data_IF_239123765992
#
_entry.id   IF_239123765992
#
_cell.length_a   1.000
_cell.length_b   1.000
_cell.length_c   1.000
_cell.angle_alpha   90.00
_cell.angle_beta   90.00
_cell.angle_gamma   90.00
#
_symmetry.space_group_name_H-M   'P 1'
#
loop_
_entity.id
_entity.type
_entity.pdbx_description
1 polymer ?
#
# COMPACT_ATOMS: atom_id res chain seq x y z
N UNK A 1 -41.17 -52.95 -55.32
CA UNK A 1 -41.13 -52.44 -54.24
C UNK A 1 -39.62 -52.23 -54.31
N UNK A 2 -38.34 -51.24 -54.35
CA UNK A 2 -37.07 -51.37 -54.61
C UNK A 2 -36.41 -50.71 -53.17
N UNK A 3 -35.79 -51.72 -52.82
CA UNK A 3 -34.73 -51.16 -51.44
C UNK A 3 -33.93 -50.29 -51.64
N UNK A 4 -34.22 -49.04 -50.97
CA UNK A 4 -33.24 -47.89 -51.06
C UNK A 4 -31.66 -48.30 -50.63
N UNK A 5 -30.92 -48.17 -51.29
CA UNK A 5 -29.13 -48.41 -50.58
C UNK A 5 -29.18 -47.03 -49.92
N UNK A 6 -28.88 -47.22 -48.84
CA UNK A 6 -28.15 -46.12 -47.67
C UNK A 6 -26.46 -46.61 -48.11
N UNK A 7 -25.82 -45.74 -48.68
CA UNK A 7 -24.60 -45.30 -48.93
C UNK A 7 -23.74 -45.44 -47.87
N UNK A 8 -22.90 -45.82 -46.97
CA UNK A 8 -22.46 -45.59 -45.91
C UNK A 8 -21.11 -44.92 -46.23
N UNK A 9 -20.89 -43.56 -46.30
CA UNK A 9 -19.72 -42.87 -46.03
C UNK A 9 -18.97 -43.29 -45.36
N UNK A 10 -17.64 -43.94 -46.12
CA UNK A 10 -16.61 -44.49 -45.45
C UNK A 10 -15.23 -43.12 -45.16
N UNK A 11 -15.19 -42.54 -43.85
CA UNK A 11 -14.60 -41.60 -43.23
C UNK A 11 -13.39 -42.31 -43.81
N UNK A 12 -12.47 -41.88 -44.81
CA UNK A 12 -10.92 -41.74 -45.44
C UNK A 12 -9.99 -41.35 -44.32
N UNK A 13 -9.46 -42.82 -43.62
CA UNK A 13 -8.53 -42.63 -42.34
C UNK A 13 -7.19 -41.69 -42.96
N UNK A 14 -6.46 -40.53 -42.21
CA UNK A 14 -5.84 -39.93 -42.56
C UNK A 14 -4.64 -40.51 -42.55
N UNK A 15 -3.73 -39.82 -43.81
CA UNK A 15 -2.67 -40.37 -43.82
C UNK A 15 -1.52 -40.42 -43.06
N UNK A 16 -1.03 -41.18 -43.15
CA UNK A 16 0.69 -40.63 -41.81
C UNK A 16 1.23 -39.65 -42.19
N UNK A 17 1.40 -38.83 -43.23
CA UNK A 17 2.12 -37.29 -43.17
C UNK A 17 0.80 -36.82 -42.63
N UNK A 18 -0.25 -36.81 -43.14
CA UNK A 18 -1.53 -35.60 -42.40
C UNK A 18 -1.57 -36.07 -40.77
N UNK A 19 -1.12 -37.32 -40.02
CA UNK A 19 -1.25 -36.86 -38.96
C UNK A 19 -0.01 -36.51 -37.79
N UNK A 20 1.11 -36.64 -38.81
CA UNK A 20 2.57 -36.47 -38.64
C UNK A 20 2.51 -34.58 -38.59
N UNK A 21 1.78 -33.96 -39.57
CA UNK A 21 1.53 -32.50 -39.96
C UNK A 21 1.08 -31.98 -38.33
N UNK A 22 -0.56 -32.30 -38.16
CA UNK A 22 -1.32 -32.23 -37.29
C UNK A 22 -0.67 -32.22 -35.65
N UNK A 23 0.44 -33.33 -35.86
CA UNK A 23 1.05 -33.59 -34.58
C UNK A 23 1.90 -32.58 -34.29
N UNK A 24 2.56 -31.98 -34.98
CA UNK A 24 3.65 -30.97 -35.11
C UNK A 24 2.79 -29.83 -35.15
N UNK A 25 1.74 -29.61 -35.73
CA UNK A 25 0.89 -28.14 -35.31
C UNK A 25 0.41 -27.96 -33.95
N UNK A 26 0.09 -29.03 -33.25
CA UNK A 26 -0.11 -29.11 -32.11
C UNK A 26 0.97 -28.81 -31.19
N UNK A 27 1.58 -29.29 -31.79
CA UNK A 27 3.62 -28.88 -30.55
C UNK A 27 3.66 -27.26 -30.84
N UNK A 28 3.92 -26.97 -31.98
CA UNK A 28 3.81 -25.49 -32.17
C UNK A 28 3.10 -24.40 -31.13
N UNK A 29 1.89 -24.80 -31.23
CA UNK A 29 1.15 -23.86 -31.00
C UNK A 29 0.90 -24.18 -29.67
N UNK A 30 1.49 -25.71 -28.80
CA UNK A 30 1.65 -25.60 -27.22
C UNK A 30 2.93 -24.85 -26.80
N UNK A 31 4.02 -25.00 -27.87
CA UNK A 31 5.41 -24.39 -27.73
C UNK A 31 4.87 -22.77 -27.42
N UNK A 32 4.25 -22.22 -28.14
CA UNK A 32 3.74 -20.76 -28.28
C UNK A 32 3.02 -20.73 -27.26
N UNK A 33 2.28 -21.16 -26.91
CA UNK A 33 1.60 -21.05 -25.63
C UNK A 33 1.87 -21.02 -24.48
N UNK A 34 3.25 -22.20 -24.04
CA UNK A 34 3.81 -21.93 -23.31
C UNK A 34 5.01 -20.77 -22.91
N UNK A 35 5.75 -20.76 -24.26
CA UNK A 35 6.62 -18.89 -24.25
C UNK A 35 5.34 -18.13 -24.05
N UNK A 36 4.28 -17.83 -23.98
CA UNK A 36 3.15 -16.97 -24.07
C UNK A 36 3.04 -16.98 -22.26
N UNK A 37 3.08 -17.42 -21.90
CA UNK A 37 2.38 -17.85 -20.61
C UNK A 37 4.14 -17.49 -19.68
N UNK A 38 5.04 -18.46 -20.18
CA UNK A 38 6.46 -17.81 -19.55
C UNK A 38 6.89 -16.40 -19.54
N UNK A 39 6.36 -15.85 -20.86
CA UNK A 39 6.58 -13.95 -20.84
C UNK A 39 5.55 -13.23 -20.16
N UNK A 40 4.61 -13.56 -19.89
CA UNK A 40 3.60 -13.05 -19.00
C UNK A 40 3.98 -13.54 -17.61
N UNK A 41 4.41 -14.40 -17.22
CA UNK A 41 4.86 -14.67 -15.55
C UNK A 41 5.99 -14.05 -15.54
N UNK A 42 6.67 -14.09 -16.32
CA UNK A 42 8.38 -12.47 -15.99
C UNK A 42 7.73 -11.58 -15.59
N UNK A 43 7.02 -11.01 -16.75
CA UNK A 43 6.51 -9.35 -16.88
C UNK A 43 6.14 -9.28 -15.25
N UNK A 44 4.99 -10.38 -14.72
CA UNK A 44 4.46 -10.35 -13.50
C UNK A 44 5.29 -9.99 -12.59
N UNK A 45 6.47 -10.81 -12.26
CA UNK A 45 7.15 -11.00 -11.37
C UNK A 45 8.02 -9.40 -11.53
N UNK A 46 8.65 -9.00 -13.14
CA UNK A 46 9.13 -7.86 -12.46
C UNK A 46 8.63 -6.53 -12.26
N UNK A 47 7.11 -6.47 -12.78
CA UNK A 47 6.52 -5.32 -11.86
C UNK A 47 5.96 -5.55 -10.64
N UNK A 48 5.94 -6.53 -10.07
CA UNK A 48 5.90 -6.52 -8.50
C UNK A 48 6.92 -6.11 -7.82
N UNK A 49 8.38 -7.06 -8.31
CA UNK A 49 9.59 -6.22 -7.35
C UNK A 49 9.86 -4.85 -7.68
N UNK A 50 9.33 -4.58 -8.99
CA UNK A 50 9.76 -3.07 -9.34
C UNK A 50 8.77 -2.30 -8.36
N UNK A 51 7.17 -2.45 -7.74
CA UNK A 51 6.68 -1.93 -6.87
C UNK A 51 7.02 -2.15 -5.66
N UNK A 52 7.80 -3.42 -5.22
CA UNK A 52 7.93 -3.97 -3.65
C UNK A 52 9.30 -2.60 -3.26
N UNK A 53 10.08 -2.57 -3.96
CA UNK A 53 11.26 -1.37 -3.96
C UNK A 53 10.87 0.04 -4.55
N UNK A 54 9.94 0.58 -4.89
CA UNK A 54 9.18 1.89 -5.62
C UNK A 54 8.18 2.41 -4.66
N UNK A 55 7.56 1.23 -4.03
CA UNK A 55 5.77 1.40 -2.98
C UNK A 55 6.11 0.52 -2.47
N UNK A 56 6.88 0.46 -1.13
CA UNK A 56 6.97 -1.15 -0.33
C UNK A 56 5.75 -0.95 0.96
N UNK A 57 4.76 -2.46 0.71
CA UNK A 57 4.22 -2.07 2.14
C UNK A 57 4.50 -3.48 2.43
N UNK A 58 4.63 -3.28 4.11
CA UNK A 58 4.75 -4.25 5.03
C UNK A 58 3.68 -3.90 6.34
N UNK A 59 3.95 -5.17 6.75
CA UNK A 59 2.52 -5.30 8.01
C UNK A 59 1.46 -4.88 7.86
N UNK A 60 0.72 -5.01 7.05
CA UNK A 60 -0.58 -4.85 6.01
C UNK A 60 -1.42 -5.18 7.25
N UNK A 61 -1.76 -6.26 7.45
CA UNK A 61 -2.29 -6.93 8.85
C UNK A 61 -2.72 -5.70 9.90
N UNK A 62 -1.54 -4.96 10.62
CA UNK A 62 -0.96 -4.24 11.72
C UNK A 62 -1.94 -2.89 11.13
N UNK A 63 -1.49 -2.68 9.89
CA UNK A 63 -2.11 -0.87 9.46
C UNK A 63 -3.58 -1.40 9.11
N UNK A 64 -4.21 -2.46 8.50
CA UNK A 64 -5.95 -2.67 8.58
C UNK A 64 -6.35 -2.38 10.04
N UNK A 65 -5.83 -3.22 11.06
CA UNK A 65 -6.51 -3.55 12.69
C UNK A 65 -6.48 -2.09 13.04
N UNK A 66 -5.12 -1.09 12.76
CA UNK A 66 -4.79 0.07 13.59
C UNK A 66 -5.79 1.18 12.85
N UNK A 67 -5.82 1.27 11.69
CA UNK A 67 -6.68 2.18 10.86
C UNK A 67 -8.54 1.60 11.18
N UNK A 68 -8.54 0.58 11.27
CA UNK A 68 -10.17 0.51 11.50
C UNK A 68 -10.56 0.56 12.72
N UNK A 69 -9.57 0.82 13.83
CA UNK A 69 -9.46 0.88 15.17
C UNK A 69 -10.06 2.10 15.25
N UNK A 70 -9.29 3.64 14.94
CA UNK A 70 -9.14 4.61 15.10
C UNK A 70 -10.00 5.04 13.74
N UNK A 71 -10.43 5.24 12.81
CA UNK A 71 -11.79 5.33 11.49
C UNK A 71 -10.66 6.10 10.66
N UNK A 72 -9.26 5.28 10.51
CA UNK A 72 -8.32 5.99 9.79
C UNK A 72 -8.32 5.39 8.03
N UNK A 73 -8.02 5.68 7.32
CA UNK A 73 -7.75 5.90 5.51
C UNK A 73 -6.39 4.49 5.81
N UNK A 74 -7.10 3.38 5.87
CA UNK A 74 -5.61 2.07 5.77
C UNK A 74 -3.91 2.83 4.92
N UNK A 75 -4.59 3.60 3.43
CA UNK A 75 -4.08 3.96 2.65
C UNK A 75 -2.97 4.98 3.04
N UNK A 76 -3.92 5.93 3.85
CA UNK A 76 -3.04 7.21 4.32
C UNK A 76 -2.58 6.57 5.78
N UNK A 77 -2.44 5.46 6.46
CA UNK A 77 -1.49 5.17 7.36
C UNK A 77 -0.62 4.19 6.50
N UNK A 78 -0.38 4.03 5.88
CA UNK A 78 0.71 3.24 4.76
C UNK A 78 1.33 4.24 4.01
N UNK A 79 0.81 5.28 3.63
CA UNK A 79 1.16 6.74 2.91
C UNK A 79 2.57 7.42 3.82
N UNK A 80 1.64 7.61 4.89
CA UNK A 80 2.80 8.32 6.39
C UNK A 80 3.98 7.49 6.80
N UNK A 81 3.58 6.24 6.85
CA UNK A 81 4.59 5.50 7.12
C UNK A 81 5.74 5.44 6.20
N UNK A 82 5.41 5.21 4.78
CA UNK A 82 6.35 5.46 3.78
C UNK A 82 7.06 6.91 3.97
N UNK A 83 6.47 8.05 3.56
CA UNK A 83 7.05 9.60 4.02
C UNK A 83 8.54 9.54 5.14
N UNK A 84 8.04 8.62 6.35
CA UNK A 84 8.55 8.90 7.52
C UNK A 84 9.90 7.88 7.30
N UNK A 85 9.10 6.83 7.25
CA UNK A 85 10.74 5.44 7.45
C UNK A 85 10.68 5.23 6.00
N UNK A 86 10.25 5.07 4.59
CA UNK A 86 9.82 3.89 3.62
C UNK A 86 9.85 2.67 4.40
N UNK A 87 9.12 2.06 5.20
CA UNK A 87 8.78 0.88 5.95
C UNK A 87 10.32 0.68 6.91
N UNK A 88 10.87 0.88 7.18
CA UNK A 88 12.29 0.95 7.56
C UNK A 88 11.96 1.13 9.23
N UNK A 89 12.48 0.08 10.09
CA UNK A 89 13.15 -0.13 11.11
C UNK A 89 13.76 0.97 11.26
N UNK A 90 13.81 2.18 12.35
CA UNK A 90 15.13 3.23 12.27
C UNK A 90 14.81 3.63 12.93
N UNK A 91 16.15 4.55 13.98
CA UNK A 91 16.04 5.55 14.27
C UNK A 91 16.69 7.26 13.91
N UNK A 92 15.92 8.31 13.71
CA UNK A 92 16.53 9.60 13.29
C UNK A 92 17.30 10.00 14.04
N UNK A 93 18.33 11.02 13.08
CA UNK A 93 19.25 12.03 13.78
C UNK A 93 18.58 12.30 15.20
N UNK A 94 17.37 12.52 15.54
CA UNK A 94 16.63 13.74 16.09
C UNK A 94 15.76 12.74 17.30
N UNK A 95 16.49 11.32 17.19
CA UNK A 95 15.58 10.39 17.83
C UNK A 95 14.31 10.03 17.73
N UNK A 96 13.68 10.42 16.73
CA UNK A 96 12.66 9.51 16.13
C UNK A 96 12.66 8.62 16.01
N UNK A 97 11.65 7.42 16.31
CA UNK A 97 11.93 5.97 16.69
C UNK A 97 10.70 5.37 15.51
N UNK A 98 11.11 4.43 14.77
CA UNK A 98 10.66 3.15 14.34
C UNK A 98 9.69 3.66 12.87
N UNK A 99 8.64 2.79 12.32
CA UNK A 99 7.95 2.96 10.93
C UNK A 99 7.79 4.13 10.50
N UNK A 100 6.68 4.72 11.76
CA UNK A 100 6.24 6.04 11.69
C UNK A 100 6.60 7.16 12.67
N UNK A 101 8.16 6.91 12.73
CA UNK A 101 9.44 7.90 13.31
C UNK A 101 8.59 9.07 14.77
N UNK A 102 8.14 8.42 15.51
CA UNK A 102 7.29 8.50 16.98
C UNK A 102 8.86 9.23 17.60
N UNK A 103 8.82 10.47 18.20
CA UNK A 103 9.90 10.87 19.25
C UNK A 103 9.00 10.43 20.76
N UNK A 104 10.14 10.24 21.21
CA UNK A 104 10.15 10.01 23.11
C UNK A 104 9.05 10.99 23.84
N UNK A 105 9.02 12.21 23.25
CA UNK A 105 8.24 13.50 23.37
C UNK A 105 6.43 13.31 23.05
N UNK A 106 6.95 12.87 21.88
CA UNK A 106 5.35 12.79 20.87
C UNK A 106 4.78 11.71 21.50
N UNK A 107 5.88 10.00 22.09
CA UNK A 107 4.91 9.28 22.93
C UNK A 107 4.65 9.28 24.06
N UNK A 108 4.88 10.03 24.64
CA UNK A 108 4.47 10.75 26.42
C UNK A 108 3.39 11.97 26.28
N UNK A 109 2.93 12.30 25.15
CA UNK A 109 2.21 13.27 24.81
C UNK A 109 0.81 12.58 24.43
N UNK A 110 0.80 11.26 23.75
CA UNK A 110 0.05 9.84 23.12
C UNK A 110 -0.37 9.21 24.24
N UNK A 111 0.43 8.61 25.33
CA UNK A 111 0.32 8.14 26.49
C UNK A 111 -0.42 9.03 27.77
N UNK A 112 0.02 10.32 27.51
CA UNK A 112 -0.71 11.10 28.37
C UNK A 112 -2.69 11.42 28.51
N UNK A 113 -2.36 11.41 26.76
CA UNK A 113 -3.85 11.82 26.03
C UNK A 113 -4.55 10.11 25.90
N UNK A 114 -4.29 9.30 26.00
CA UNK A 114 -4.96 8.15 25.99
C UNK A 114 -4.83 7.37 27.40
N UNK A 115 -4.42 7.75 28.19
CA UNK A 115 -4.78 7.69 29.68
C UNK A 115 -3.89 6.18 30.20
N UNK A 116 -2.49 6.35 29.28
CA UNK A 116 -1.51 5.27 29.46
C UNK A 116 -0.79 5.32 30.32
N UNK A 117 -0.46 4.39 31.17
CA UNK A 117 0.38 4.77 32.58
C UNK A 117 2.12 4.20 32.48
N UNK A 118 2.41 3.47 31.28
CA UNK A 118 3.61 2.70 31.27
C UNK A 118 4.03 2.80 30.27
N UNK A 119 4.43 3.60 29.47
CA UNK A 119 4.85 3.41 28.19
C UNK A 119 6.51 3.59 28.53
N UNK A 120 7.07 2.96 28.15
CA UNK A 120 8.91 2.63 27.55
C UNK A 120 9.11 3.06 25.95
N UNK A 121 10.38 3.93 26.44
CA UNK A 121 10.72 4.24 24.58
C UNK A 121 11.38 3.45 24.16
N UNK A 122 11.92 2.23 24.31
CA UNK A 122 11.91 0.82 23.57
C UNK A 122 11.38 0.43 22.96
N UNK A 123 9.90 0.38 23.35
CA UNK A 123 9.13 -0.44 22.72
C UNK A 123 8.44 0.61 21.41
N UNK A 124 8.73 1.86 20.97
CA UNK A 124 8.81 2.01 19.72
C UNK A 124 9.60 1.50 18.71
N UNK A 125 10.31 0.51 18.66
CA UNK A 125 10.84 -0.53 17.76
C UNK A 125 9.76 -1.60 17.49
N UNK A 126 8.85 -1.72 18.23
CA UNK A 126 8.07 -2.98 17.86
C UNK A 126 7.27 -2.35 17.02
N UNK A 127 7.06 -2.86 15.58
CA UNK A 127 6.04 -2.57 14.54
C UNK A 127 4.73 -2.39 15.26
N UNK A 128 3.73 -3.16 16.16
CA UNK A 128 2.81 -3.23 16.41
C UNK A 128 2.49 -1.68 17.48
N UNK A 129 2.90 -1.41 18.27
CA UNK A 129 3.42 -0.45 19.21
C UNK A 129 3.59 0.75 18.42
N UNK A 130 4.37 1.13 17.53
CA UNK A 130 5.09 1.79 17.06
C UNK A 130 3.62 2.68 15.74
N UNK A 131 3.09 1.66 15.05
CA UNK A 131 2.01 1.67 14.20
C UNK A 131 0.60 2.32 15.06
N UNK A 132 0.48 1.38 16.01
CA UNK A 132 -1.00 2.05 17.17
C UNK A 132 -0.44 3.50 17.54
N UNK A 133 0.53 4.11 18.40
CA UNK A 133 0.84 5.29 18.60
C UNK A 133 0.85 6.44 17.47
N UNK A 134 1.48 6.11 16.20
CA UNK A 134 1.02 7.01 15.31
C UNK A 134 -0.47 7.03 14.72
N UNK A 135 -0.67 6.00 14.69
CA UNK A 135 -1.98 5.91 14.20
C UNK A 135 -3.00 6.68 15.13
N UNK A 136 -3.16 6.34 16.40
CA UNK A 136 -3.09 7.36 17.76
C UNK A 136 -3.05 9.01 17.55
N UNK A 137 -1.91 9.29 17.21
CA UNK A 137 -1.53 11.15 16.69
C UNK A 137 -2.20 11.36 15.70
N UNK A 138 -2.31 10.60 14.60
CA UNK A 138 -2.76 10.63 13.80
C UNK A 138 -4.32 11.10 14.28
N UNK A 139 -5.02 10.30 14.41
CA UNK A 139 -6.52 10.26 14.78
C UNK A 139 -6.82 11.76 15.92
N UNK A 140 -5.98 11.44 16.60
CA UNK A 140 -5.65 13.43 17.31
C UNK A 140 -5.48 14.54 17.02
N UNK A 141 -4.47 14.57 15.50
CA UNK A 141 -4.48 15.63 14.97
C UNK A 141 -5.85 15.85 13.39
N UNK A 142 -6.46 14.98 13.17
CA UNK A 142 -7.50 15.02 12.04
C UNK A 142 -8.76 15.62 12.93
N UNK A 143 -9.26 14.92 14.14
CA UNK A 143 -9.82 15.31 15.09
C UNK A 143 -9.68 17.00 15.52
N UNK A 144 -8.35 16.89 15.86
CA UNK A 144 -7.82 18.65 16.56
C UNK A 144 -8.32 19.54 14.98
N UNK A 145 -7.87 19.18 14.12
CA UNK A 145 -8.32 19.88 12.81
C UNK A 145 -9.32 19.47 12.06
N UNK A 146 -10.61 19.19 12.80
CA UNK A 146 -11.66 18.88 12.20
C UNK A 146 -12.01 18.18 10.89
N UNK A 147 -11.25 17.48 10.85
CA UNK A 147 -10.84 16.25 9.32
C UNK A 147 -10.26 16.96 8.31
N UNK A 148 -9.48 18.54 8.66
CA UNK A 148 -8.55 18.78 7.64
C UNK A 148 -7.28 18.03 7.48
N UNK A 149 -7.40 17.20 6.23
CA UNK A 149 -5.86 16.22 6.04
C UNK A 149 -4.88 16.81 6.29
N UNK A 150 -5.07 18.10 5.06
CA UNK A 150 -3.22 18.79 5.03
C UNK A 150 -2.96 19.57 6.66
N UNK A 151 -3.66 20.08 7.26
CA UNK A 151 -3.87 20.51 8.44
C UNK A 151 -2.76 19.60 9.64
N UNK A 152 -3.65 18.48 9.49
CA UNK A 152 -3.29 17.04 9.86
C UNK A 152 -1.93 16.70 9.89
N UNK A 153 -1.49 16.26 8.52
CA UNK A 153 -0.58 15.97 8.25
C UNK A 153 0.56 17.09 8.23
N UNK A 154 0.30 17.94 8.36
CA UNK A 154 1.85 19.36 8.24
C UNK A 154 1.67 19.34 10.05
N UNK A 155 0.59 19.25 10.69
CA UNK A 155 0.99 19.07 12.18
C UNK A 155 1.34 17.82 13.07
N UNK A 156 1.44 16.74 11.67
CA UNK A 156 2.56 15.19 12.27
C UNK A 156 3.87 15.64 12.27
N UNK A 157 4.35 16.47 10.91
CA UNK A 157 5.62 16.83 10.87
C UNK A 157 6.63 17.65 11.60
N UNK A 158 5.29 19.49 11.08
CA UNK A 158 5.71 20.37 11.73
C UNK A 158 5.58 20.88 13.51
N UNK A 159 4.48 20.26 13.82
CA UNK A 159 3.97 20.04 15.26
C UNK A 159 2.62 21.21 14.94
N UNK A 160 1.56 20.93 15.99
CA UNK A 160 0.09 21.65 16.22
C UNK A 160 1.01 23.22 15.85
N UNK A 161 2.01 23.32 16.99
CA UNK A 161 2.07 25.44 17.15
C UNK A 161 2.46 26.13 15.91
N UNK A 162 2.91 25.16 15.11
CA UNK A 162 2.77 25.99 13.99
C UNK A 162 2.33 25.81 12.87
N UNK A 163 1.03 24.90 12.87
CA UNK A 163 -0.09 24.78 12.00
C UNK A 163 -1.26 25.77 12.70
N UNK A 164 -0.95 25.96 13.49
CA UNK A 164 -2.11 26.85 14.55
C UNK A 164 -1.05 28.51 13.99
N UNK A 165 -0.29 28.36 13.45
CA UNK A 165 0.13 30.19 13.41
C UNK A 165 0.25 30.19 11.96
N UNK A 166 -0.09 29.01 11.02
CA UNK A 166 -0.27 29.35 9.46
C UNK A 166 -1.40 28.79 9.42
N UNK A 167 -2.52 28.89 9.67
CA UNK A 167 -4.27 29.16 9.43
C UNK A 167 -4.76 28.34 10.19
N UNK A 168 -4.25 27.14 11.15
CA UNK A 168 -5.26 26.16 12.02
C UNK A 168 -6.33 25.36 11.03
N UNK A 169 -7.40 25.28 10.95
CA UNK A 169 -8.55 24.40 11.22
C UNK A 169 -8.85 24.90 9.30
N UNK A 170 -8.53 25.69 8.96
CA UNK A 170 -8.39 26.35 7.41
C UNK A 170 -7.42 26.19 6.84
N UNK A 171 -6.27 25.94 7.41
CA UNK A 171 -5.09 25.76 6.68
C UNK A 171 -4.74 25.12 5.12
N UNK A 172 -3.86 25.47 4.10
CA UNK A 172 -4.43 25.21 3.03
C UNK A 172 -2.54 24.59 2.98
N UNK A 173 -2.35 24.45 1.76
CA UNK A 173 -1.13 23.57 1.58
C UNK A 173 -0.33 24.99 1.36
N UNK A 174 -1.03 25.43 0.24
CA UNK A 174 -0.25 26.96 0.22
C UNK A 174 0.68 28.14 0.77
N UNK A 175 -0.24 27.47 1.89
CA UNK A 175 -0.06 28.42 3.45
C UNK A 175 1.09 27.72 4.87
N UNK A 176 1.35 26.68 4.31
CA UNK A 176 2.29 25.97 5.41
C UNK A 176 3.80 27.05 4.91
N UNK A 177 4.08 27.71 5.75
CA UNK A 177 5.05 27.95 5.73
C UNK A 177 7.21 27.48 5.47
N UNK A 178 6.86 26.10 5.75
CA UNK A 178 8.18 25.46 5.71
C UNK A 178 8.32 25.04 4.63
N UNK A 179 9.08 24.71 3.58
CA UNK A 179 9.18 23.91 2.47
C UNK A 179 9.52 22.69 2.35
N UNK A 180 9.97 22.08 3.66
CA UNK A 180 10.20 20.75 4.33
C UNK A 180 8.56 19.90 4.57
N UNK A 181 7.80 20.91 5.20
CA UNK A 181 6.87 20.30 5.45
C UNK A 181 5.60 20.00 4.32
N UNK A 182 5.94 21.04 3.40
CA UNK A 182 4.71 21.12 2.39
C UNK A 182 4.96 19.88 1.71
N UNK A 183 6.57 19.74 1.03
CA UNK A 183 6.72 18.56 0.58
C UNK A 183 6.53 16.97 1.18
N UNK A 184 6.54 17.43 2.35
CA UNK A 184 5.98 16.06 3.16
C UNK A 184 4.30 15.92 3.07
N UNK A 185 3.50 17.36 3.39
CA UNK A 185 1.92 16.89 3.00
C UNK A 185 2.15 16.74 1.71
N UNK A 186 2.76 16.55 0.41
CA UNK A 186 2.50 16.32 -0.99
C UNK A 186 2.86 14.72 -1.29
N UNK A 187 3.71 14.82 -0.64
CA UNK A 187 4.37 13.25 -0.20
C UNK A 187 3.36 11.94 0.23
N UNK A 188 2.93 12.42 1.27
CA UNK A 188 1.50 11.70 1.66
C UNK A 188 0.65 11.63 0.99
N UNK A 189 -0.07 12.80 0.79
CA UNK A 189 -1.28 12.85 -0.06
C UNK A 189 -1.14 12.03 -1.58
N UNK A 190 -0.05 12.45 -2.17
CA UNK A 190 0.11 10.92 -3.40
C UNK A 190 0.24 9.99 -2.98
N UNK A 191 0.92 9.45 -2.00
CA UNK A 191 1.43 8.02 -1.85
C UNK A 191 0.29 7.30 -0.56
N UNK A 192 -0.80 8.10 -1.04
CA UNK A 192 -2.09 7.57 -0.74
C UNK A 192 -2.82 7.07 -1.35
N UNK A 193 -2.97 7.91 -2.91
CA UNK A 193 -3.52 7.50 -4.19
C UNK A 193 -2.59 6.46 -4.59
N UNK A 194 -1.69 6.68 -4.50
CA UNK A 194 -0.49 5.48 -4.94
C UNK A 194 -1.02 4.04 -4.17
N UNK A 195 -0.90 4.18 -3.02
CA UNK A 195 -1.33 2.65 -2.44
C UNK A 195 -2.91 2.40 -2.24
N UNK A 196 -3.36 3.21 -2.60
CA UNK A 196 -5.33 2.78 -2.87
C UNK A 196 -4.97 2.24 -4.28
N UNK A 197 -4.58 2.50 -5.11
CA UNK A 197 -4.83 2.13 -6.53
C UNK A 197 -3.64 0.87 -6.39
N UNK A 198 -2.79 0.98 -6.01
CA UNK A 198 -1.64 -0.57 -6.04
C UNK A 198 -1.75 -1.81 -4.68
N UNK A 199 -2.73 -1.37 -4.10
CA UNK A 199 -2.86 -2.19 -2.50
C UNK A 199 -4.17 -2.46 -2.29
N UNK A 200 -5.28 -2.04 -2.67
CA UNK A 200 -6.14 -1.81 -2.64
C UNK A 200 -6.97 -3.34 -1.79
N UNK A 201 -6.58 -4.38 -2.47
CA UNK A 201 -7.05 -5.61 -1.60
C UNK A 201 -6.11 -5.73 -0.56
N UNK A 202 -4.98 -6.01 -0.34
CA UNK A 202 -3.90 -5.73 0.67
C UNK A 202 -4.21 -5.26 1.87
N UNK A 203 -4.76 -3.54 1.78
CA UNK A 203 -4.93 -2.77 2.71
C UNK A 203 -7.24 -2.68 2.87
N UNK A 204 -7.21 -3.60 2.31
CA UNK A 204 -9.08 -4.33 2.70
C UNK A 204 -9.84 -3.12 1.88
N UNK A 205 -9.65 -2.21 1.02
CA UNK A 205 -10.46 -1.16 0.64
C UNK A 205 -11.22 -1.79 -0.33
N UNK A 206 -11.25 -2.84 -0.54
CA UNK A 206 -12.12 -3.42 -1.76
C UNK A 206 -13.42 -4.03 -0.93
N UNK A 207 -13.77 -4.21 0.39
CA UNK A 207 -14.87 -4.66 0.83
C UNK A 207 -15.93 -4.13 1.51
#
# INVERSE_FOLDING_TARGET
>A
MSPARTAARTARRPTRAQARRRRWTWFVIAALLGVGIAVGISKINVQQAIRDITLPLQHDDIIRQQAADKNLDPAMVAAVIYSESRFRDQESRAGALGLMQITPQTAHVIEHLSGGTSFVTSDLSDPQINISYGCYYLRYLLDHYNGNEVAALAAYNAGTGNVDKWGGLDLNQSDIAFPETRAYVDEVLQKQQDYRAQYADDLGLNG
#
